data_IF_959244819438
#
_entry.id   IF_959244819438
#
_cell.length_a   1.000
_cell.length_b   1.000
_cell.length_c   1.000
_cell.angle_alpha   90.00
_cell.angle_beta   90.00
_cell.angle_gamma   90.00
#
_symmetry.space_group_name_H-M   'P 1'
#
loop_
_entity.id
_entity.type
_entity.pdbx_description
1 polymer ?
#
# COMPACT_ATOMS: atom_id res chain seq x y z
N UNK A 1 2.18 -11.14 -11.16
CA UNK A 1 3.37 -11.51 -10.69
C UNK A 1 3.38 -10.97 -9.27
N UNK A 2 3.56 -11.64 -7.96
CA UNK A 2 3.97 -10.81 -6.88
C UNK A 2 5.56 -10.53 -6.78
N UNK A 3 5.78 -9.23 -6.45
CA UNK A 3 7.76 -9.15 -6.55
C UNK A 3 7.88 -9.25 -5.11
N UNK A 4 9.28 -9.93 -5.22
CA UNK A 4 9.62 -10.39 -3.50
C UNK A 4 10.76 -8.79 -3.73
N UNK A 5 11.25 -7.59 -4.37
CA UNK A 5 11.99 -7.16 -4.11
C UNK A 5 11.52 -6.16 -4.87
N UNK A 6 10.90 -5.18 -4.24
CA UNK A 6 9.98 -3.81 -4.41
C UNK A 6 10.39 -2.33 -5.10
N UNK A 7 10.38 -1.86 -5.87
CA UNK A 7 11.11 -0.28 -6.30
C UNK A 7 10.35 0.63 -5.45
N UNK A 8 8.72 0.47 -4.11
CA UNK A 8 8.31 0.91 -3.80
C UNK A 8 8.93 1.08 -1.98
N UNK A 9 9.51 2.22 -2.18
CA UNK A 9 10.21 2.77 -0.53
C UNK A 9 9.47 2.03 0.50
N UNK A 10 8.32 2.51 0.98
CA UNK A 10 7.61 1.81 1.95
C UNK A 10 7.14 0.73 2.36
N UNK A 11 7.79 -0.62 1.15
CA UNK A 11 6.76 -1.56 1.35
C UNK A 11 7.76 -2.95 1.06
N UNK A 12 7.92 -3.87 1.43
CA UNK A 12 8.96 -5.22 1.21
C UNK A 12 8.57 -5.81 -0.08
N UNK A 13 7.50 -5.71 -0.33
CA UNK A 13 6.78 -6.74 -1.48
C UNK A 13 5.02 -6.53 -2.13
N UNK A 14 5.37 -6.93 -3.09
CA UNK A 14 3.60 -6.75 -3.68
C UNK A 14 3.04 -7.87 -3.90
N UNK A 15 2.18 -7.78 -3.97
CA UNK A 15 0.87 -9.25 -4.05
C UNK A 15 -0.22 -8.41 -5.02
N UNK A 16 -0.54 -9.32 -5.98
CA UNK A 16 -1.82 -8.42 -7.03
C UNK A 16 -2.50 -9.86 -7.55
N UNK A 17 -3.79 -10.38 -6.31
CA UNK A 17 -4.39 -11.13 -6.18
C UNK A 17 -5.68 -10.30 -7.54
N UNK A 18 -5.51 -9.00 -8.26
CA UNK A 18 -6.38 -8.24 -9.38
C UNK A 18 -5.11 -7.26 -10.31
N UNK A 19 -5.38 -7.65 -11.39
CA UNK A 19 -4.35 -6.15 -12.29
C UNK A 19 -5.49 -5.47 -12.99
N UNK A 20 -5.15 -4.27 -13.51
CA UNK A 20 -5.81 -3.62 -14.68
C UNK A 20 -7.21 -2.80 -13.45
N UNK A 21 -7.27 -1.52 -13.91
CA UNK A 21 -8.45 -0.54 -13.23
C UNK A 21 -9.10 0.46 -14.65
N UNK A 22 -10.09 1.07 -13.88
CA UNK A 22 -10.50 2.44 -14.53
C UNK A 22 -10.15 3.75 -13.79
N UNK A 23 -10.07 4.83 -14.13
CA UNK A 23 -9.54 6.03 -13.64
C UNK A 23 -10.64 6.61 -13.09
N UNK A 24 -10.67 7.61 -11.88
CA UNK A 24 -11.85 7.69 -11.28
C UNK A 24 -11.66 8.69 -10.80
N UNK A 25 -9.89 9.48 -10.87
CA UNK A 25 -9.88 10.87 -10.40
C UNK A 25 -8.77 11.46 -11.23
N UNK A 26 -8.06 12.95 -11.34
CA UNK A 26 -6.76 13.52 -11.48
C UNK A 26 -5.59 12.67 -11.60
N UNK A 27 -5.58 11.89 -10.20
CA UNK A 27 -4.57 11.16 -9.56
C UNK A 27 -4.19 10.19 -10.76
N UNK A 28 -5.63 9.77 -11.61
CA UNK A 28 -5.06 8.20 -12.28
C UNK A 28 -4.59 8.96 -13.71
N UNK A 29 -4.56 9.96 -14.38
CA UNK A 29 -4.56 10.28 -15.47
C UNK A 29 -3.26 9.89 -16.34
N UNK A 30 -1.94 9.58 -15.35
CA UNK A 30 -0.80 9.31 -15.92
C UNK A 30 -0.46 8.02 -15.31
N UNK A 31 -1.21 7.07 -14.64
CA UNK A 31 -1.01 6.24 -13.96
C UNK A 31 0.39 4.97 -14.28
N UNK A 32 1.21 4.52 -13.74
CA UNK A 32 2.14 3.62 -14.14
C UNK A 32 1.86 2.19 -14.55
N UNK A 33 0.84 1.40 -13.50
CA UNK A 33 -0.22 0.35 -13.86
C UNK A 33 -0.42 0.24 -15.05
N UNK A 34 -1.12 1.54 -16.13
CA UNK A 34 -1.57 1.76 -17.28
C UNK A 34 -0.35 1.22 -18.47
N UNK A 35 0.56 2.02 -17.94
CA UNK A 35 1.83 2.10 -19.05
C UNK A 35 2.57 0.83 -19.02
N UNK A 36 2.51 0.49 -17.69
CA UNK A 36 3.24 -0.71 -17.51
C UNK A 36 2.90 -2.25 -18.17
N UNK A 37 1.62 -2.17 -18.26
CA UNK A 37 0.71 -3.09 -19.02
C UNK A 37 0.61 -3.40 -20.30
N UNK A 38 0.89 -1.68 -20.93
CA UNK A 38 1.15 -1.59 -22.86
C UNK A 38 2.73 -2.00 -22.64
N UNK A 39 3.68 -1.74 -21.61
CA UNK A 39 5.20 -1.91 -21.84
C UNK A 39 5.14 -3.49 -22.45
N UNK A 40 4.59 -4.41 -21.17
CA UNK A 40 4.33 -6.04 -20.79
C UNK A 40 2.81 -6.49 -21.72
N UNK A 41 2.99 -6.51 -22.74
CA UNK A 41 1.61 -7.24 -23.67
C UNK A 41 1.38 -8.83 -22.13
N UNK A 42 2.91 -9.17 -22.94
CA UNK A 42 2.96 -10.69 -22.51
C UNK A 42 2.53 -11.15 -21.09
N UNK A 43 2.51 -9.82 -20.24
CA UNK A 43 2.12 -10.31 -18.91
C UNK A 43 0.61 -9.86 -18.26
N UNK A 44 0.51 -9.01 -19.24
CA UNK A 44 -0.74 -8.86 -18.91
C UNK A 44 -1.83 -8.64 -20.48
N UNK A 45 -2.17 -9.86 -20.86
CA UNK A 45 -2.94 -10.61 -21.66
C UNK A 45 -4.47 -9.63 -22.36
N UNK A 46 -5.02 -9.07 -21.46
CA UNK A 46 -5.90 -8.17 -21.38
C UNK A 46 -5.87 -6.66 -21.13
N UNK A 47 -4.31 -6.59 -21.09
CA UNK A 47 -4.28 -5.15 -21.34
C UNK A 47 -4.51 -4.20 -19.76
N UNK A 48 -4.77 -3.37 -19.69
CA UNK A 48 -5.42 -2.77 -18.44
C UNK A 48 -6.77 -2.94 -18.14
N UNK A 49 -7.55 -3.60 -18.63
CA UNK A 49 -8.77 -4.21 -17.73
C UNK A 49 -8.82 -5.06 -16.83
N UNK A 50 -9.78 -4.79 -15.69
CA UNK A 50 -9.67 -5.67 -14.79
C UNK A 50 -10.02 -6.74 -14.90
N UNK A 51 -8.78 -7.96 -14.12
CA UNK A 51 -8.41 -8.99 -14.23
C UNK A 51 -8.08 -9.78 -12.71
N UNK A 52 -8.71 -10.77 -12.35
CA UNK A 52 -9.05 -11.42 -11.33
C UNK A 52 -8.01 -12.79 -11.20
N UNK A 53 -7.16 -12.89 -10.42
CA UNK A 53 -6.40 -13.78 -10.25
C UNK A 53 -5.88 -15.14 -9.64
N UNK A 54 -7.22 -15.67 -9.68
CA UNK A 54 -7.19 -16.67 -8.52
C UNK A 54 -6.27 -17.37 -8.40
N UNK A 55 -5.45 -17.77 -9.03
CA UNK A 55 -4.21 -18.23 -9.07
C UNK A 55 -3.24 -17.65 -8.24
N UNK A 56 -3.62 -16.51 -8.09
CA UNK A 56 -2.43 -15.64 -7.16
C UNK A 56 -2.85 -15.47 -5.64
N UNK A 57 -4.20 -15.77 -5.37
CA UNK A 57 -4.27 -16.24 -3.88
C UNK A 57 -3.81 -16.72 -2.97
N UNK A 58 -3.31 -17.59 -3.06
CA UNK A 58 -2.09 -18.24 -1.96
C UNK A 58 -0.72 -17.95 -2.12
N UNK A 59 -0.29 -16.71 -2.71
CA UNK A 59 1.08 -16.47 -3.02
C UNK A 59 1.66 -15.98 -1.74
N UNK A 60 0.77 -15.58 -0.62
CA UNK A 60 1.35 -15.42 0.62
C UNK A 60 1.75 -16.08 1.76
N UNK A 61 0.88 -17.46 1.35
CA UNK A 61 0.92 -18.53 2.40
C UNK A 61 2.46 -19.14 2.14
N UNK A 62 2.76 -18.56 1.32
CA UNK A 62 4.13 -19.44 0.93
C UNK A 62 5.71 -18.55 1.37
N UNK A 63 5.13 -16.95 2.05
CA UNK A 63 6.22 -16.04 2.19
C UNK A 63 6.71 -16.85 3.37
N UNK A 64 7.57 -17.09 4.39
CA UNK A 64 8.32 -16.88 5.64
C UNK A 64 8.97 -16.22 6.45
N UNK A 65 9.29 -15.04 5.25
CA UNK A 65 9.93 -13.40 6.23
C UNK A 65 8.98 -12.73 6.83
N UNK A 66 8.57 -12.38 8.08
CA UNK A 66 7.86 -11.40 7.56
C UNK A 66 7.93 -10.07 7.04
N UNK A 67 7.03 -9.66 6.12
CA UNK A 67 7.42 -8.66 5.59
C UNK A 67 6.21 -7.48 5.62
N UNK A 68 6.14 -5.73 5.09
CA UNK A 68 5.12 -5.14 4.30
C UNK A 68 4.46 -5.69 3.47
N UNK A 69 3.79 -6.01 2.87
CA UNK A 69 2.88 -6.26 1.51
C UNK A 69 2.32 -5.13 1.02
N UNK A 70 2.17 -4.52 -0.25
CA UNK A 70 1.58 -3.90 -0.48
C UNK A 70 0.46 -4.65 -1.79
N UNK A 71 -0.78 -4.69 -1.32
CA UNK A 71 -1.79 -5.71 -1.83
C UNK A 71 -2.23 -4.15 -3.29
N UNK A 72 -2.30 -5.20 -4.48
CA UNK A 72 -2.61 -4.41 -5.63
C UNK A 72 -1.72 -3.32 -6.31
N UNK A 73 -0.79 -3.43 -6.31
CA UNK A 73 0.02 -2.52 -6.91
C UNK A 73 -0.34 -2.47 -8.45
N UNK A 74 -1.18 -2.69 -8.90
CA UNK A 74 -2.05 -2.58 -10.53
C UNK A 74 -3.23 -2.67 -10.77
N UNK A 75 -3.64 -2.20 -9.56
CA UNK A 75 -4.85 -2.47 -9.32
C UNK A 75 -5.57 -1.92 -8.59
N UNK A 76 -6.79 -1.51 -8.53
CA UNK A 76 -7.69 -0.94 -6.92
C UNK A 76 -8.17 -2.14 -6.42
N UNK A 77 -7.94 -2.66 -5.43
CA UNK A 77 -8.63 -4.03 -4.71
C UNK A 77 -10.16 -3.34 -4.35
N UNK A 78 -10.57 -2.17 -4.29
CA UNK A 78 -11.93 -1.74 -4.08
C UNK A 78 -12.44 -1.33 -5.66
N UNK A 79 -12.14 -2.14 -6.70
CA UNK A 79 -13.11 -1.91 -7.84
C UNK A 79 -14.33 -2.45 -7.73
N UNK A 80 -15.33 -1.69 -8.30
CA UNK A 80 -17.16 -2.41 -8.52
C UNK A 80 -17.26 -3.44 -8.94
N UNK A 81 -16.10 -3.68 -9.86
CA UNK A 81 -16.52 -5.26 -10.92
C UNK A 81 -15.30 -6.31 -9.90
N UNK A 82 -14.93 -5.79 -8.70
CA UNK A 82 -14.34 -6.84 -7.76
C UNK A 82 -15.50 -7.50 -7.18
N UNK A 83 -15.88 -8.83 -7.06
CA UNK A 83 -17.09 -9.41 -6.15
C UNK A 83 -16.51 -9.35 -4.96
N UNK A 84 -17.69 -9.75 -3.85
CA UNK A 84 -17.30 -9.36 -2.48
C UNK A 84 -17.10 -10.81 -2.14
N UNK A 85 -17.19 -11.70 -2.44
CA UNK A 85 -16.70 -13.01 -2.38
C UNK A 85 -15.06 -13.28 -2.97
N UNK A 86 -15.05 -12.33 -3.78
CA UNK A 86 -13.33 -12.45 -4.18
C UNK A 86 -12.42 -11.59 -3.05
N UNK A 87 -12.94 -10.81 -2.72
CA UNK A 87 -12.90 -9.54 -1.66
C UNK A 87 -12.44 -10.73 -0.22
N UNK A 88 -13.33 -11.28 0.05
CA UNK A 88 -13.13 -12.08 1.01
C UNK A 88 -12.47 -13.64 1.28
N UNK A 89 -12.14 -14.12 -0.24
CA UNK A 89 -10.97 -15.07 -0.17
C UNK A 89 -9.28 -14.31 0.42
N UNK A 90 -9.53 -12.85 -0.58
CA UNK A 90 -8.02 -12.00 -0.33
C UNK A 90 -8.49 -12.18 1.50
N UNK A 91 -9.18 -11.76 1.92
CA UNK A 91 -9.30 -11.02 3.49
C UNK A 91 -8.43 -12.65 4.19
N UNK A 92 -9.25 -13.18 3.87
CA UNK A 92 -9.05 -14.81 4.86
C UNK A 92 -7.55 -15.11 4.36
N UNK A 93 -6.61 -15.23 2.77
CA UNK A 93 -5.55 -15.13 3.27
C UNK A 93 -4.88 -14.11 4.24
N UNK A 94 -4.92 -12.91 4.08
CA UNK A 94 -4.35 -12.07 5.02
C UNK A 94 -4.66 -12.20 6.30
N UNK A 95 -5.99 -12.56 7.35
CA UNK A 95 -5.93 -13.52 7.85
C UNK A 95 -5.39 -14.48 8.44
N UNK A 96 -4.88 -15.70 6.87
CA UNK A 96 -4.32 -16.77 7.94
C UNK A 96 -2.71 -16.53 7.80
N UNK A 97 -2.30 -15.69 7.78
CA UNK A 97 -0.61 -15.01 7.54
C UNK A 97 -0.15 -13.76 8.17
N UNK A 98 -0.63 -13.94 9.56
CA UNK A 98 -0.81 -13.24 10.41
C UNK A 98 1.19 -12.44 10.53
N UNK A 99 1.52 -13.43 9.92
CA UNK A 99 3.40 -12.70 10.27
C UNK A 99 4.04 -11.44 9.18
N UNK A 100 2.96 -11.35 8.02
CA UNK A 100 2.65 -9.86 7.15
C UNK A 100 2.07 -9.41 7.55
N UNK A 101 2.44 -7.73 7.35
CA UNK A 101 1.50 -6.60 7.32
C UNK A 101 0.80 -6.72 6.03
N UNK A 102 -0.17 -6.50 5.67
CA UNK A 102 -0.81 -5.68 4.50
C UNK A 102 -1.04 -4.82 4.52
N UNK A 103 -0.69 -4.11 3.31
CA UNK A 103 -0.82 -2.15 3.38
C UNK A 103 -1.86 -2.15 1.82
N UNK A 104 -2.98 -1.70 1.86
CA UNK A 104 -4.00 -1.98 1.27
C UNK A 104 -4.17 -0.19 0.72
N UNK A 105 -4.37 0.17 -0.24
CA UNK A 105 -4.73 1.33 -1.12
C UNK A 105 -5.74 1.72 -1.63
N UNK A 106 -6.56 2.43 -1.80
CA UNK A 106 -7.80 2.61 -2.56
C UNK A 106 -7.91 4.11 -2.75
N UNK A 107 -8.81 3.97 -4.08
CA UNK A 107 -9.25 5.81 -4.06
C UNK A 107 -10.83 5.32 -4.21
N UNK A 108 -11.38 4.62 -3.69
CA UNK A 108 -12.63 4.08 -4.42
C UNK A 108 -13.30 4.13 -2.52
N UNK A 109 -13.28 5.08 -1.71
CA UNK A 109 -13.78 4.99 -0.36
C UNK A 109 -15.05 4.78 -0.50
N UNK A 110 -15.90 4.94 -1.12
CA UNK A 110 -17.45 4.70 -1.05
C UNK A 110 -17.61 3.53 -0.96
N UNK A 111 -17.66 2.68 -1.73
CA UNK A 111 -17.20 1.18 -2.26
C UNK A 111 -16.13 0.45 -0.92
N UNK A 112 -15.32 1.10 -0.13
CA UNK A 112 -14.30 0.71 0.94
C UNK A 112 -15.28 0.77 2.10
N UNK A 113 -16.51 2.13 2.45
CA UNK A 113 -16.80 2.08 3.38
C UNK A 113 -18.26 1.08 3.43
N UNK A 114 -18.93 0.94 2.47
CA UNK A 114 -19.72 -0.10 2.01
C UNK A 114 -19.71 -1.81 2.55
N UNK A 115 -18.41 -2.00 1.82
CA UNK A 115 -17.86 -3.40 2.02
C UNK A 115 -17.53 -3.53 3.50
N UNK A 116 -16.76 -2.82 4.37
CA UNK A 116 -16.02 -3.06 5.51
C UNK A 116 -16.65 -3.71 6.26
N UNK A 117 -18.15 -3.64 6.61
CA UNK A 117 -18.39 -4.57 7.36
C UNK A 117 -19.05 -6.03 7.25
N UNK A 118 -18.92 -6.42 5.44
CA UNK A 118 -18.16 -7.67 5.55
C UNK A 118 -17.39 -8.43 5.23
N UNK A 119 -16.19 -7.83 5.82
CA UNK A 119 -14.99 -7.77 5.53
C UNK A 119 -14.14 -8.68 6.72
N UNK A 120 -13.04 -9.44 7.20
CA UNK A 120 -12.38 -9.83 8.48
C UNK A 120 -11.49 -9.03 8.54
N UNK A 121 -11.16 -7.99 9.05
CA UNK A 121 -10.39 -6.91 9.37
C UNK A 121 -9.54 -7.39 10.57
N UNK A 122 -8.04 -8.18 10.32
CA UNK A 122 -7.21 -8.87 11.00
C UNK A 122 -6.07 -7.54 11.55
N UNK A 123 -5.44 -7.46 12.64
CA UNK A 123 -4.57 -6.59 13.21
C UNK A 123 -3.47 -6.23 12.26
N UNK A 124 -3.27 -6.81 11.14
CA UNK A 124 -2.19 -7.04 10.31
C UNK A 124 -2.72 -6.75 8.79
N UNK A 125 -3.60 -5.85 8.82
CA UNK A 125 -4.48 -5.17 7.77
C UNK A 125 -4.13 -3.76 8.15
N UNK A 126 -3.51 -2.79 7.47
CA UNK A 126 -3.48 -1.72 7.36
C UNK A 126 -4.02 -0.91 5.70
N UNK A 127 -5.41 0.05 6.07
CA UNK A 127 -5.68 0.51 5.16
C UNK A 127 -5.39 1.83 4.90
N UNK A 128 -5.72 2.10 3.55
CA UNK A 128 -5.63 3.65 3.56
C UNK A 128 -6.24 4.26 1.94
N UNK A 129 -6.22 5.37 1.79
CA UNK A 129 -6.39 5.98 0.81
C UNK A 129 -6.01 6.96 0.03
N UNK A 130 -6.23 7.07 -0.92
CA UNK A 130 -4.85 8.00 -1.36
C UNK A 130 -5.61 9.81 -1.74
N UNK A 131 -5.23 10.62 -1.70
CA UNK A 131 -5.63 12.10 -1.97
C UNK A 131 -4.76 12.99 -2.29
N UNK A 132 -4.96 12.77 -3.66
CA UNK A 132 -3.91 13.66 -4.47
C UNK A 132 -4.46 15.06 -4.62
N UNK A 133 -5.71 15.76 -4.16
CA UNK A 133 -5.79 17.34 -4.01
C UNK A 133 -7.13 17.45 -3.14
N UNK A 134 -6.95 19.09 -2.77
CA UNK A 134 -7.80 19.28 -2.20
C UNK A 134 -9.82 18.68 -2.05
N UNK A 135 -9.90 18.36 -3.22
CA UNK A 135 -10.96 17.81 -3.75
C UNK A 135 -11.63 16.46 -3.35
N UNK A 136 -10.40 15.88 -2.68
CA UNK A 136 -10.78 13.97 -2.61
C UNK A 136 -9.58 14.36 -1.28
N UNK A 137 -10.46 15.46 -0.49
CA UNK A 137 -10.16 15.07 1.45
C UNK A 137 -11.05 14.24 1.74
N UNK A 138 -12.27 13.94 1.77
CA UNK A 138 -13.46 13.41 2.34
C UNK A 138 -12.97 11.60 1.82
N UNK A 139 -12.06 11.45 1.59
CA UNK A 139 -11.99 9.80 1.74
C UNK A 139 -11.30 10.29 2.75
N UNK A 140 -10.68 10.58 3.33
CA UNK A 140 -10.19 10.65 4.97
C UNK A 140 -11.16 10.23 5.69
N UNK A 141 -12.26 11.39 5.28
CA UNK A 141 -13.27 10.60 6.85
C UNK A 141 -14.02 9.47 6.37
N UNK A 142 -14.23 9.37 5.25
CA UNK A 142 -14.41 8.03 4.99
C UNK A 142 -13.41 6.29 5.29
N UNK A 143 -12.39 6.77 5.20
CA UNK A 143 -11.45 6.15 5.63
C UNK A 143 -11.98 5.66 7.47
N UNK A 144 -12.10 6.52 8.12
CA UNK A 144 -12.04 6.26 9.61
C UNK A 144 -13.40 5.82 9.83
N UNK A 145 -14.41 5.49 8.85
CA UNK A 145 -15.40 4.72 9.26
C UNK A 145 -14.91 3.67 9.04
N UNK A 146 -13.51 3.02 8.72
CA UNK A 146 -13.51 1.56 8.68
C UNK A 146 -12.76 1.16 9.65
N UNK A 147 -13.01 -0.35 10.39
CA UNK A 147 -12.26 -0.63 11.72
C UNK A 147 -11.02 -1.48 11.15
N UNK A 148 -10.15 -0.38 10.48
CA UNK A 148 -8.68 -0.61 10.28
C UNK A 148 -7.80 -0.27 11.57
N UNK A 149 -6.86 -1.14 12.14
CA UNK A 149 -5.82 -1.14 12.99
C UNK A 149 -5.19 0.54 13.03
N UNK A 150 -4.83 0.30 11.57
CA UNK A 150 -3.46 1.42 10.67
C UNK A 150 -4.49 2.02 10.01
N UNK A 151 -4.96 3.24 9.78
CA UNK A 151 -4.96 3.69 8.57
C UNK A 151 -4.31 5.11 8.59
N UNK A 152 -3.94 4.86 6.74
CA UNK A 152 -2.63 5.81 6.21
C UNK A 152 -3.49 6.65 5.21
N UNK A 153 -2.44 7.75 4.96
CA UNK A 153 -3.03 8.00 4.05
C UNK A 153 -1.66 8.01 2.70
N UNK A 154 -2.09 8.03 1.11
CA UNK A 154 -0.90 8.32 0.30
C UNK A 154 -1.11 9.50 -0.56
N UNK A 155 -0.97 10.74 0.17
CA UNK A 155 -0.89 12.15 -0.79
C UNK A 155 0.03 12.25 -2.23
N UNK A 156 -0.97 10.87 -3.05
CA UNK A 156 0.00 11.02 -4.01
C UNK A 156 -0.59 10.47 -5.78
N UNK A 157 -0.32 10.90 -6.31
CA UNK A 157 0.85 11.82 -6.89
C UNK A 157 0.03 13.25 -5.84
N UNK A 158 0.68 13.97 -5.09
CA UNK A 158 0.18 15.20 -4.88
C UNK A 158 0.25 16.44 -5.85
N UNK A 159 -1.27 16.59 -5.99
CA UNK A 159 -1.12 17.57 -7.32
C UNK A 159 -1.87 19.22 -6.46
N UNK A 160 -1.43 19.16 -5.54
CA UNK A 160 -1.97 20.39 -4.61
C UNK A 160 -1.74 20.40 -3.13
N UNK A 161 -2.17 21.82 -2.49
CA UNK A 161 -2.14 21.72 -0.98
C UNK A 161 -3.18 21.17 -0.52
N UNK A 162 -3.08 20.32 0.41
CA UNK A 162 -4.00 19.62 1.55
C UNK A 162 -3.80 20.17 2.83
N UNK A 163 -5.30 20.20 3.17
CA UNK A 163 -5.41 20.51 4.89
C UNK A 163 -6.81 19.40 4.73
N UNK A 164 -5.40 18.59 6.14
CA UNK A 164 -5.96 17.69 6.40
C UNK A 164 -6.14 17.51 7.84
N UNK A 165 -7.73 16.83 8.27
CA UNK A 165 -8.03 16.34 9.62
C UNK A 165 -7.27 15.13 9.99
N UNK A 166 -6.02 14.75 10.47
CA UNK A 166 -5.24 13.62 11.10
C UNK A 166 -5.98 12.75 11.76
N UNK A 167 -7.25 13.16 12.72
CA UNK A 167 -7.52 12.31 13.71
C UNK A 167 -7.85 11.33 13.31
N UNK A 168 -7.64 10.23 14.40
CA UNK A 168 -7.50 8.99 13.81
C UNK A 168 -6.35 8.19 12.48
N UNK A 169 -5.61 8.92 11.95
CA UNK A 169 -4.64 8.56 11.36
C UNK A 169 -3.06 8.53 11.72
N UNK A 170 -2.53 7.57 10.86
CA UNK A 170 -1.78 6.64 12.07
C UNK A 170 -0.22 7.12 11.14
N UNK A 171 -0.48 7.70 9.70
CA UNK A 171 1.06 7.48 9.13
C UNK A 171 0.59 8.28 7.22
N UNK A 172 1.26 9.12 7.08
CA UNK A 172 0.82 10.12 5.79
C UNK A 172 2.24 9.92 4.67
N UNK A 173 1.86 9.07 3.83
CA UNK A 173 2.86 8.30 2.95
C UNK A 173 2.16 10.50 1.41
N UNK A 174 3.75 10.77 1.40
CA UNK A 174 3.70 11.90 0.35
C UNK A 174 4.66 11.82 -0.93
N UNK A 175 4.62 12.19 -2.10
CA UNK A 175 5.08 11.68 -2.96
C UNK A 175 4.94 12.59 -4.65
N UNK A 176 5.62 12.62 -5.46
CA UNK A 176 5.54 13.33 -6.64
C UNK A 176 5.29 12.35 -7.79
N UNK A 177 4.32 12.71 -9.21
CA UNK A 177 3.97 12.11 -9.99
C UNK A 177 5.42 11.38 -10.43
N UNK A 178 5.11 10.04 -11.37
CA UNK A 178 6.28 9.34 -11.82
C UNK A 178 5.71 9.22 -13.59
N UNK A 179 6.99 9.40 -14.15
CA UNK A 179 6.39 8.95 -15.73
C UNK A 179 6.81 9.67 -16.32
N UNK A 180 6.52 9.53 -18.04
CA UNK A 180 7.15 10.41 -18.83
C UNK A 180 6.02 12.09 -18.81
N UNK A 181 4.85 12.07 -18.32
CA UNK A 181 4.19 13.12 -17.96
C UNK A 181 4.53 13.25 -16.82
N UNK A 182 5.06 13.39 -15.40
CA UNK A 182 4.48 13.63 -14.61
C UNK A 182 4.52 14.97 -13.99
N UNK A 183 3.48 15.68 -13.43
CA UNK A 183 2.91 16.65 -13.17
C UNK A 183 4.00 17.42 -11.94
N UNK A 184 4.45 18.81 -11.70
CA UNK A 184 5.28 19.06 -10.93
C UNK A 184 4.12 19.10 -9.46
N UNK A 185 5.70 18.73 -8.42
CA UNK A 185 4.74 18.80 -6.92
C UNK A 185 5.42 20.30 -6.75
N UNK A 186 4.95 20.76 -5.46
CA UNK A 186 5.63 21.66 -4.90
C UNK A 186 6.37 21.81 -3.36
N UNK A 187 7.39 22.46 -3.30
CA UNK A 187 8.03 21.67 -1.59
C UNK A 187 7.37 22.29 -0.64
N UNK A 188 6.32 23.24 -0.65
CA UNK A 188 5.41 24.15 0.34
C UNK A 188 4.75 23.38 0.58
N UNK A 189 3.84 22.84 -0.40
CA UNK A 189 3.01 21.57 -0.35
C UNK A 189 3.19 20.47 0.79
N UNK A 190 4.54 19.62 0.57
CA UNK A 190 5.04 18.49 1.26
C UNK A 190 5.21 19.50 2.39
N UNK A 191 5.78 20.85 2.67
CA UNK A 191 6.48 20.60 4.00
C UNK A 191 4.97 21.43 5.10
N UNK A 192 4.01 21.62 4.58
CA UNK A 192 3.04 22.13 5.12
C UNK A 192 1.99 20.48 5.71
N UNK A 193 2.20 19.51 4.83
CA UNK A 193 1.57 18.15 5.03
C UNK A 193 2.63 17.57 6.34
N UNK A 194 4.08 17.99 5.88
CA UNK A 194 4.72 17.23 7.37
C UNK A 194 4.63 18.21 8.42
N UNK A 195 4.36 19.67 8.60
CA UNK A 195 4.00 20.09 9.61
C UNK A 195 2.77 19.62 10.50
N UNK A 196 1.83 19.64 9.47
CA UNK A 196 0.15 18.82 9.73
C UNK A 196 0.50 17.65 10.45
N UNK A 197 1.26 16.69 10.08
CA UNK A 197 1.53 15.82 10.58
C UNK A 197 2.53 15.80 12.18
N UNK A 198 3.42 16.32 12.13
CA UNK A 198 4.34 16.46 13.72
C UNK A 198 3.37 17.40 14.46
N UNK A 199 2.17 18.13 14.40
CA UNK A 199 0.96 18.44 15.18
C UNK A 199 0.40 18.00 15.32
N UNK A 200 0.02 16.75 14.85
CA UNK A 200 -1.12 15.54 15.04
C UNK A 200 -0.03 14.08 15.66
N UNK A 201 1.18 14.36 16.14
CA UNK A 201 1.89 13.48 16.05
C UNK A 201 1.82 11.99 14.94
N UNK A 202 1.47 12.13 13.93
CA UNK A 202 1.16 11.63 13.09
C UNK A 202 2.38 10.97 12.25
N UNK A 203 2.61 9.53 12.13
CA UNK A 203 4.05 9.32 11.18
C UNK A 203 4.28 9.80 9.67
N UNK A 204 5.29 10.64 9.23
CA UNK A 204 5.90 10.95 8.39
C UNK A 204 6.71 10.59 7.18
N UNK A 205 6.06 10.19 6.05
CA UNK A 205 6.98 9.31 5.21
C UNK A 205 7.46 10.37 3.77
N UNK A 206 8.56 10.84 3.56
CA UNK A 206 8.46 11.76 1.83
C UNK A 206 8.99 10.63 0.99
N UNK A 207 8.70 9.95 0.24
CA UNK A 207 8.16 8.98 -0.79
C UNK A 207 10.07 9.70 -1.88
N UNK A 208 9.30 10.68 -2.21
CA UNK A 208 10.43 11.24 -3.69
C UNK A 208 9.45 13.02 -4.51
N UNK A 209 10.42 13.24 -5.33
CA UNK A 209 9.71 14.30 -6.01
C UNK A 209 9.28 14.08 -7.15
N UNK A 210 9.24 12.84 -7.79
CA UNK A 210 8.98 12.36 -8.82
C UNK A 210 9.30 12.75 -9.64
N UNK A 211 9.13 12.49 -10.85
CA UNK A 211 9.96 12.88 -12.16
C UNK A 211 9.72 11.92 -13.16
N UNK A 212 10.95 11.50 -14.31
CA UNK A 212 10.96 10.88 -15.95
C UNK A 212 10.54 9.29 -15.13
N UNK A 213 11.87 8.83 -14.15
CA UNK A 213 11.61 7.43 -13.07
C UNK A 213 11.03 7.48 -12.17
N UNK A 214 10.90 6.40 -11.49
CA UNK A 214 10.63 6.60 -10.26
C UNK A 214 12.16 6.67 -9.49
N UNK A 215 12.23 7.87 -8.40
CA UNK A 215 13.44 8.31 -7.92
C UNK A 215 14.35 9.19 -8.25
N UNK A 216 14.20 9.22 -9.43
CA UNK A 216 14.65 10.68 -10.55
C UNK A 216 14.83 12.53 -9.40
N UNK A 217 13.87 12.39 -8.93
CA UNK A 217 14.39 13.82 -8.41
C UNK A 217 14.36 13.80 -6.89
N UNK A 218 15.26 12.27 -6.67
CA UNK A 218 15.58 11.76 -4.96
C UNK A 218 14.16 12.08 -3.99
N UNK A 219 14.64 11.91 -2.73
CA UNK A 219 13.67 12.15 -1.44
C UNK A 219 14.21 12.94 -0.36
N UNK A 220 15.06 13.76 -0.64
CA UNK A 220 15.52 14.61 0.66
C UNK A 220 14.74 15.59 0.17
N UNK A 221 13.97 16.29 1.81
CA UNK A 221 13.16 17.48 2.04
C UNK A 221 13.75 18.06 3.29
N UNK A 222 14.28 19.38 2.83
CA UNK A 222 15.31 19.88 4.03
C UNK A 222 16.59 19.36 4.08
N UNK A 223 17.14 18.82 3.43
CA UNK A 223 18.42 17.81 3.03
C UNK A 223 18.11 16.82 4.27
N UNK A 224 16.81 16.08 4.86
CA UNK A 224 16.84 15.27 5.31
C UNK A 224 15.87 14.68 4.70
N UNK A 225 16.14 12.63 5.18
CA UNK A 225 15.20 11.75 4.91
C UNK A 225 14.16 11.77 5.71
N UNK A 226 12.69 11.89 4.92
CA UNK A 226 12.19 11.35 6.26
C UNK A 226 10.85 9.67 5.60
N UNK A 227 11.15 9.27 6.69
CA UNK A 227 10.80 7.67 6.51
C UNK A 227 10.35 6.64 7.68
N UNK A 228 9.72 7.46 8.80
CA UNK A 228 8.91 7.66 9.53
C UNK A 228 7.78 6.53 9.48
N UNK A 229 7.68 5.74 10.19
CA UNK A 229 6.67 4.44 10.24
C UNK A 229 5.66 4.42 11.56
N UNK A 230 4.77 4.37 11.40
CA UNK A 230 3.48 4.20 12.54
C UNK A 230 4.11 3.02 13.72
N UNK A 231 4.35 3.28 14.96
CA UNK A 231 4.24 2.35 16.06
C UNK A 231 4.08 0.78 15.76
N UNK A 232 3.03 0.79 15.38
CA UNK A 232 2.40 -0.82 14.48
C UNK A 232 3.36 -1.46 14.11
N UNK A 233 4.19 -0.60 13.38
CA UNK A 233 5.47 -1.31 12.92
C UNK A 233 6.49 -1.68 13.71
N UNK A 234 6.37 -1.18 14.60
CA UNK A 234 7.82 -1.25 15.47
C UNK A 234 7.20 -2.73 16.52
N UNK A 235 6.00 -2.22 16.84
CA UNK A 235 5.30 -3.45 17.86
C UNK A 235 5.23 -4.88 16.75
N UNK A 236 5.08 -4.89 15.62
CA UNK A 236 4.88 -5.68 14.51
C UNK A 236 6.36 -6.90 14.27
N UNK A 237 6.84 -6.14 14.31
CA UNK A 237 8.55 -6.25 14.17
C UNK A 237 9.04 -6.96 15.32
N UNK A 238 8.97 -6.19 16.77
CA UNK A 238 9.55 -6.91 17.17
C UNK A 238 8.96 -8.37 18.28
N UNK A 239 7.54 -8.14 17.74
CA UNK A 239 6.22 -9.69 17.78
C UNK A 239 7.32 -10.48 16.82
N UNK A 240 7.55 -10.42 15.88
CA UNK A 240 7.83 -11.60 14.95
C UNK A 240 9.28 -11.75 14.89
N UNK A 241 10.50 -11.02 14.85
CA UNK A 241 11.70 -11.32 14.96
C UNK A 241 12.29 -12.19 16.41
N UNK A 242 11.04 -11.88 17.76
CA UNK A 242 11.34 -13.14 18.92
C UNK A 242 11.30 -14.43 18.06
N UNK A 243 9.86 -14.60 17.10
CA UNK A 243 9.69 -15.82 16.57
C UNK A 243 11.11 -16.47 15.43
N UNK A 244 11.88 -15.37 14.91
CA UNK A 244 12.95 -15.69 13.77
C UNK A 244 14.17 -16.32 14.99
N UNK A 245 14.59 -16.10 15.73
CA UNK A 245 15.72 -16.28 17.01
C UNK A 245 15.12 -17.36 17.75
N UNK A 246 13.82 -18.23 17.60
CA UNK A 246 13.41 -19.60 18.31
C UNK A 246 13.28 -20.57 17.32
N UNK A 247 13.49 -20.98 16.53
CA UNK A 247 12.70 -22.09 15.28
C UNK A 247 13.13 -22.20 14.20
N UNK A 248 13.90 -22.45 13.86
CA UNK A 248 14.79 -23.57 13.09
C UNK A 248 16.06 -24.21 13.04
N UNK A 249 16.04 -24.67 14.30
CA UNK A 249 16.68 -26.47 14.57
C UNK A 249 16.20 -27.47 13.51
N UNK A 250 17.20 -27.32 12.70
CA UNK A 250 16.71 -28.81 11.88
C UNK A 250 16.89 -30.20 12.85
N UNK A 251 15.82 -30.71 12.71
CA UNK A 251 15.61 -31.76 13.50
C UNK A 251 16.73 -32.57 12.54
N UNK A 252 17.96 -32.73 12.67
CA UNK A 252 18.91 -33.91 12.56
C UNK A 252 18.36 -35.10 12.74
N UNK A 253 17.68 -36.07 12.03
CA UNK A 253 17.20 -37.57 12.60
C UNK A 253 18.71 -37.81 12.86
N UNK A 254 18.62 -38.41 14.27
CA UNK A 254 19.51 -39.35 14.73
C UNK A 254 18.63 -40.64 14.93
N UNK A 255 19.46 -41.69 14.92
CA UNK A 255 18.89 -42.81 14.95
C UNK A 255 18.38 -43.64 13.84
N UNK A 256 19.67 -44.19 13.15
CA UNK A 256 19.71 -46.26 12.91
C UNK A 256 20.81 -46.44 12.86
N UNK A 257 21.41 -46.91 14.06
CA UNK A 257 22.45 -47.94 14.20
C UNK A 257 21.49 -49.19 14.72
N UNK A 258 22.31 -50.19 13.49
CA UNK A 258 21.99 -51.57 13.79
C UNK A 258 22.26 -52.35 12.15
#
# INVERSE_FOLDING_TARGET
>A
MASINTGIEWTDRTWNPTTGCNKVSPGCTHCYAEALTKRFPQNFKNGFELTLHENRLEEPTHWRKPSRIFVNSMSDLFHEEVPLEFLKKVFDVMGKTPQHIYQILTKRHQRLVELAPELEWHKNIWMGVSVENQNYVDRVDCLRQVPANVRFLSCEPLLGPLELNLTDIHWVIVGGESGLKHRPIKEEWVRSIREQCQNAEVAFFFKQWGGRTPKAGGRSLDDKIWDEMPEAWEQHRKKWERYSVGGFRRSNKAAMTA
#
